data_IF_706062720076
#
_entry.id   IF_706062720076
#
_cell.length_a   1.000
_cell.length_b   1.000
_cell.length_c   1.000
_cell.angle_alpha   90.00
_cell.angle_beta   90.00
_cell.angle_gamma   90.00
#
_symmetry.space_group_name_H-M   'P 1'
#
loop_
_entity.id
_entity.type
_entity.pdbx_description
1 polymer ?
#
# COMPACT_ATOMS: atom_id res chain seq x y z
N UNK A 1 11.71 -17.18 -25.60
CA UNK A 1 10.22 -16.79 -24.63
C UNK A 1 10.75 -14.86 -24.81
N UNK A 2 9.48 -14.56 -25.20
CA UNK A 2 9.56 -12.75 -24.95
C UNK A 2 8.91 -12.05 -25.74
N UNK A 3 7.72 -12.68 -26.54
CA UNK A 3 6.72 -11.79 -26.76
C UNK A 3 5.70 -11.93 -26.22
N UNK A 4 4.93 -12.49 -26.15
CA UNK A 4 3.40 -12.59 -25.02
C UNK A 4 3.49 -11.61 -23.99
N UNK A 5 4.90 -11.83 -22.87
CA UNK A 5 4.66 -10.99 -21.70
C UNK A 5 4.67 -9.66 -22.14
N UNK A 6 4.98 -8.83 -23.26
CA UNK A 6 5.77 -7.69 -23.35
C UNK A 6 4.18 -6.89 -23.79
N UNK A 7 3.71 -7.51 -24.45
CA UNK A 7 1.71 -7.10 -24.84
C UNK A 7 1.51 -7.23 -23.91
N UNK A 8 1.03 -8.15 -22.44
CA UNK A 8 0.37 -8.28 -21.85
C UNK A 8 0.81 -7.13 -20.78
N UNK A 9 2.46 -6.73 -20.60
CA UNK A 9 2.55 -5.62 -19.53
C UNK A 9 2.02 -4.36 -19.92
N UNK A 10 2.13 -4.08 -21.29
CA UNK A 10 1.52 -3.09 -21.87
C UNK A 10 0.07 -2.83 -22.05
N UNK A 11 -0.79 -4.09 -21.64
CA UNK A 11 -2.34 -3.71 -21.76
C UNK A 11 -2.35 -3.03 -20.06
N UNK A 12 -1.99 -3.66 -19.11
CA UNK A 12 -2.62 -3.07 -17.31
C UNK A 12 -1.54 -1.71 -17.67
N UNK A 13 -0.83 -0.97 -18.38
CA UNK A 13 -0.34 0.06 -18.32
C UNK A 13 -0.85 0.67 -19.02
N UNK A 14 -1.58 0.62 -19.76
CA UNK A 14 -2.52 1.60 -20.57
C UNK A 14 -3.88 1.68 -19.36
N UNK A 15 -4.73 0.32 -19.49
CA UNK A 15 -5.50 0.49 -18.45
C UNK A 15 -5.42 1.64 -17.54
N UNK A 16 -4.10 1.29 -17.22
CA UNK A 16 -4.06 2.34 -15.84
C UNK A 16 -4.11 3.67 -15.89
N UNK A 17 -3.28 3.57 -17.19
CA UNK A 17 -3.49 5.56 -17.97
C UNK A 17 -4.86 5.78 -17.69
N UNK A 18 -5.96 4.68 -18.44
CA UNK A 18 -6.75 5.51 -19.05
C UNK A 18 -8.21 5.20 -17.88
N UNK A 19 -8.13 4.63 -16.62
CA UNK A 19 -8.80 4.72 -15.32
C UNK A 19 -7.91 5.84 -14.35
N UNK A 20 -7.09 6.26 -14.77
CA UNK A 20 -6.24 7.48 -13.99
C UNK A 20 -5.64 6.62 -12.76
N UNK A 21 -4.79 5.12 -12.92
CA UNK A 21 -4.07 5.38 -11.76
C UNK A 21 -2.69 5.56 -12.17
N UNK A 22 -1.61 5.72 -11.20
CA UNK A 22 -0.02 6.34 -11.14
C UNK A 22 0.77 5.03 -11.75
N UNK A 23 0.00 4.21 -10.70
CA UNK A 23 0.96 2.57 -11.99
C UNK A 23 0.09 1.56 -11.89
N UNK A 24 0.34 0.33 -12.74
CA UNK A 24 -0.07 -0.73 -12.94
C UNK A 24 -0.47 -1.63 -11.81
N UNK A 25 0.61 -1.26 -10.60
CA UNK A 25 0.28 -2.04 -9.54
C UNK A 25 -0.84 -1.64 -8.74
N UNK A 26 -1.91 -0.69 -9.00
CA UNK A 26 -2.94 -0.69 -8.85
C UNK A 26 -3.75 -2.09 -9.02
N UNK A 27 -4.10 -2.52 -9.92
CA UNK A 27 -4.08 -3.79 -10.16
C UNK A 27 -4.32 -5.12 -9.33
N UNK A 28 -2.69 -4.97 -8.98
CA UNK A 28 -2.38 -6.06 -7.99
C UNK A 28 -3.26 -6.24 -7.06
N UNK A 29 -3.32 -4.91 -5.67
CA UNK A 29 -4.13 -4.55 -4.85
C UNK A 29 -5.34 -4.76 -4.97
N UNK A 30 -6.27 -4.14 -6.09
CA UNK A 30 -7.76 -4.76 -6.41
C UNK A 30 -7.72 -6.21 -6.74
N UNK A 31 -7.62 -7.37 -7.44
CA UNK A 31 -7.14 -8.45 -7.35
C UNK A 31 -7.04 -9.11 -6.29
N UNK A 32 -6.33 -8.76 -4.88
CA UNK A 32 -6.41 -9.39 -3.77
C UNK A 32 -7.40 -9.09 -3.21
N UNK A 33 -7.98 -7.94 -3.20
CA UNK A 33 -8.94 -7.46 -2.38
C UNK A 33 -10.29 -7.90 -2.91
N UNK A 34 -10.22 -8.54 -4.21
CA UNK A 34 -11.84 -9.35 -4.93
C UNK A 34 -11.48 -10.52 -4.25
N UNK A 35 -10.57 -11.14 -4.32
CA UNK A 35 -10.07 -12.67 -4.01
C UNK A 35 -10.02 -13.20 -2.21
N UNK A 36 -10.02 -11.71 -1.48
CA UNK A 36 -9.84 -12.27 -0.11
C UNK A 36 -10.66 -11.13 0.49
N UNK A 37 -11.30 -10.16 0.07
CA UNK A 37 -11.76 -9.14 1.12
C UNK A 37 -11.35 -8.35 1.82
N UNK A 38 -10.08 -7.83 1.43
CA UNK A 38 -8.97 -7.14 2.58
C UNK A 38 -9.44 -6.30 3.05
N UNK A 39 -10.33 -5.38 2.68
CA UNK A 39 -11.15 -4.20 2.55
C UNK A 39 -12.14 -3.75 3.67
N UNK A 40 -12.93 -5.20 3.87
CA UNK A 40 -14.02 -5.41 5.28
C UNK A 40 -13.83 -5.11 6.47
N UNK A 41 -14.83 -4.14 6.80
CA UNK A 41 -14.18 -3.35 8.43
C UNK A 41 -12.69 -3.00 9.35
N UNK A 42 -12.18 -2.41 7.81
CA UNK A 42 -11.00 -1.88 7.99
C UNK A 42 -11.02 -0.13 8.10
N UNK A 43 -10.66 0.43 9.18
CA UNK A 43 -10.36 1.67 9.04
C UNK A 43 -9.61 2.40 9.19
N UNK A 44 -8.39 1.46 9.46
CA UNK A 44 -6.87 1.95 9.47
C UNK A 44 -5.74 1.35 8.74
N UNK A 45 -5.73 2.29 7.61
CA UNK A 45 -4.38 1.51 6.40
C UNK A 45 -3.26 2.45 6.61
N UNK A 46 -1.98 1.43 6.75
CA UNK A 46 -0.60 1.76 6.97
C UNK A 46 -0.54 1.10 4.77
N UNK A 47 -0.10 2.06 4.14
CA UNK A 47 1.16 2.14 2.98
C UNK A 47 2.19 1.89 2.66
N UNK A 48 3.32 1.27 3.11
CA UNK A 48 4.60 0.96 2.95
C UNK A 48 5.32 1.03 1.69
N UNK A 49 6.38 2.09 1.38
CA UNK A 49 6.87 2.17 0.51
C UNK A 49 6.05 2.26 -0.67
N UNK A 50 5.26 3.48 -0.35
CA UNK A 50 3.94 3.91 -1.44
C UNK A 50 4.48 4.87 -2.48
N UNK A 51 5.28 5.09 -2.76
CA UNK A 51 5.77 6.06 -4.24
C UNK A 51 5.64 5.20 -5.29
N UNK A 52 4.82 5.60 -6.45
CA UNK A 52 4.13 7.03 -6.33
C UNK A 52 2.88 7.29 -5.67
N UNK A 53 2.12 6.15 -4.87
CA UNK A 53 0.57 6.24 -4.54
C UNK A 53 0.18 5.39 -5.34
N UNK A 54 -0.06 4.44 -6.07
CA UNK A 54 -1.07 3.49 -6.74
C UNK A 54 -1.78 2.69 -5.53
N UNK A 55 -1.40 2.48 -4.95
CA UNK A 55 -1.92 1.39 -3.91
C UNK A 55 -2.87 2.55 -3.13
N UNK A 56 -1.67 3.17 -1.85
CA UNK A 56 -2.67 4.88 -1.86
C UNK A 56 -3.79 5.30 -2.69
N UNK A 57 -3.73 5.49 -3.87
CA UNK A 57 -5.34 5.92 -4.39
C UNK A 57 -5.88 4.34 -4.42
N UNK A 58 -5.64 3.59 -4.80
CA UNK A 58 -6.82 2.56 -4.23
C UNK A 58 -7.40 2.16 -3.37
N UNK A 59 -6.81 2.48 -1.89
CA UNK A 59 -6.88 2.91 -0.69
C UNK A 59 -8.23 3.76 -0.79
N UNK A 60 -7.60 4.88 -0.94
CA UNK A 60 -8.50 6.14 -1.36
C UNK A 60 -9.74 5.83 -1.91
N UNK A 61 -9.89 5.10 -2.88
CA UNK A 61 -10.94 5.12 -3.44
C UNK A 61 -11.83 3.97 -3.24
N UNK A 62 -11.12 2.88 -2.69
CA UNK A 62 -12.29 1.93 -1.96
C UNK A 62 -12.56 2.11 -0.62
N UNK A 63 -11.84 2.93 0.04
CA UNK A 63 -12.31 3.06 1.50
C UNK A 63 -12.86 4.74 1.84
N UNK A 64 -11.96 5.39 1.58
CA UNK A 64 -12.16 6.89 1.71
C UNK A 64 -13.04 7.59 1.55
N UNK A 65 -13.40 7.86 0.17
CA UNK A 65 -14.13 8.12 -1.35
C UNK A 65 -15.54 7.68 -0.66
N UNK A 66 -15.66 6.49 -0.80
CA UNK A 66 -17.50 5.96 -0.29
C UNK A 66 -17.47 6.60 0.71
N UNK A 67 -16.89 6.60 1.72
CA UNK A 67 -17.60 6.94 3.43
C UNK A 67 -17.43 8.08 3.59
N UNK A 68 -16.69 9.04 2.50
CA UNK A 68 -16.96 10.47 2.41
C UNK A 68 -18.13 10.82 1.79
N UNK A 69 -18.50 10.19 1.10
CA UNK A 69 -20.05 10.33 0.48
C UNK A 69 -21.27 9.78 0.59
N UNK A 70 -20.78 8.88 1.86
CA UNK A 70 -22.23 8.30 2.28
C UNK A 70 -22.73 9.30 3.51
N UNK A 71 -24.16 9.83 3.46
CA UNK A 71 -24.96 10.40 4.24
C UNK A 71 -24.85 9.99 5.75
N UNK A 72 -24.33 9.07 6.10
CA UNK A 72 -24.42 8.09 7.44
C UNK A 72 -23.47 8.53 7.93
N UNK A 73 -22.48 9.08 7.42
CA UNK A 73 -21.24 9.20 7.91
C UNK A 73 -21.00 10.25 8.40
N UNK A 74 -20.82 9.95 10.12
CA UNK A 74 -20.42 11.06 10.61
C UNK A 74 -18.90 11.74 10.89
N UNK A 75 -18.51 13.08 10.92
CA UNK A 75 -16.79 13.23 10.47
C UNK A 75 -15.96 12.50 11.19
N UNK A 76 -16.41 11.73 12.01
CA UNK A 76 -15.30 11.24 12.95
C UNK A 76 -15.15 9.51 12.33
N UNK A 77 -15.59 9.33 11.30
CA UNK A 77 -15.88 7.29 11.30
C UNK A 77 -14.70 7.29 9.85
N UNK A 78 -14.79 8.16 9.03
CA UNK A 78 -13.88 8.14 8.37
C UNK A 78 -12.25 7.32 8.02
N UNK A 79 -11.88 6.43 7.22
CA UNK A 79 -11.09 5.26 7.37
C UNK A 79 -9.78 6.83 7.26
N UNK A 80 -9.15 6.18 7.86
CA UNK A 80 -7.32 6.82 8.25
C UNK A 80 -6.94 6.22 7.63
N UNK A 81 -6.11 6.83 6.22
CA UNK A 81 -4.85 6.17 5.15
C UNK A 81 -3.45 6.67 5.93
N UNK A 82 -2.43 5.83 5.95
CA UNK A 82 -1.20 6.90 6.19
C UNK A 82 -0.30 5.85 5.18
N UNK A 83 0.13 6.70 3.90
CA UNK A 83 1.04 6.39 3.17
C UNK A 83 2.78 6.36 3.40
N UNK A 84 3.25 6.28 3.96
CA UNK A 84 4.97 6.13 3.98
C UNK A 84 6.02 5.85 2.87
N UNK A 85 6.73 6.60 2.66
CA UNK A 85 8.29 5.99 1.55
C UNK A 85 9.60 7.05 1.90
N UNK A 86 10.38 7.05 0.98
CA UNK A 86 11.47 7.64 1.41
C UNK A 86 11.40 8.77 0.21
N UNK A 87 10.74 8.34 -1.06
CA UNK A 87 10.58 8.97 -1.99
C UNK A 87 9.12 10.08 -1.67
N UNK A 88 9.31 11.79 -2.53
CA UNK A 88 8.11 12.21 -2.41
C UNK A 88 6.91 11.73 -3.64
N UNK A 89 5.65 12.23 -3.00
CA UNK A 89 4.99 11.52 -3.69
C UNK A 89 3.49 12.71 -4.08
N UNK A 90 2.74 12.77 -4.92
CA UNK A 90 2.01 13.87 -5.24
C UNK A 90 0.90 13.39 -4.18
N UNK A 91 0.03 14.66 -3.85
CA UNK A 91 -0.92 14.49 -2.45
C UNK A 91 -2.08 14.08 -3.22
N UNK A 92 -2.80 12.47 -2.59
CA UNK A 92 -3.95 12.34 -2.73
C UNK A 92 -4.96 12.35 -1.71
N UNK A 93 -6.16 12.49 -1.92
CA UNK A 93 -7.53 12.85 -1.03
C UNK A 93 -7.60 11.86 -0.23
N UNK A 94 -7.96 12.03 0.77
CA UNK A 94 -7.95 11.02 1.74
C UNK A 94 -6.78 10.12 2.45
N UNK A 95 -5.73 10.68 2.09
CA UNK A 95 -4.42 9.96 2.42
C UNK A 95 -3.15 11.03 3.23
N UNK A 96 -2.78 10.65 4.38
CA UNK A 96 -2.39 10.95 5.10
C UNK A 96 -0.52 10.75 4.38
N UNK A 97 0.27 11.71 3.47
CA UNK A 97 1.12 11.07 3.19
C UNK A 97 3.02 11.77 4.53
N UNK A 98 3.19 10.76 4.62
CA UNK A 98 4.61 10.71 5.59
C UNK A 98 6.25 9.91 4.91
N UNK A 99 6.85 11.67 4.61
CA UNK A 99 8.46 11.09 4.21
C UNK A 99 9.02 10.66 5.25
N UNK A 100 9.93 9.49 4.92
CA UNK A 100 10.62 9.21 5.99
C UNK A 100 10.68 7.51 6.05
N UNK A 101 11.99 7.06 6.37
CA UNK A 101 12.46 5.41 6.83
C UNK A 101 11.39 4.80 7.22
N UNK A 102 10.76 3.49 6.91
CA UNK A 102 10.03 2.92 7.99
C UNK A 102 10.82 1.96 9.02
N UNK A 103 12.38 2.27 8.81
CA UNK A 103 12.87 1.46 9.79
C UNK A 103 13.49 2.09 10.81
N UNK A 104 13.29 3.28 11.05
CA UNK A 104 13.44 4.16 11.78
C UNK A 104 11.92 4.31 12.39
N UNK A 105 12.44 4.10 14.25
CA UNK A 105 11.27 4.02 15.09
C UNK A 105 10.44 5.57 15.34
N UNK A 106 11.32 6.54 14.57
CA UNK A 106 10.63 8.21 14.50
C UNK A 106 9.35 8.19 13.88
N UNK A 107 9.27 7.61 12.70
CA UNK A 107 8.72 7.43 11.48
C UNK A 107 7.01 6.65 12.17
N UNK A 108 7.59 5.35 12.16
CA UNK A 108 6.53 4.75 13.18
C UNK A 108 5.94 5.29 14.29
N UNK A 109 6.73 6.20 15.15
CA UNK A 109 5.50 7.01 16.52
C UNK A 109 4.89 8.05 15.62
N UNK A 110 4.99 8.85 14.55
CA UNK A 110 4.65 9.78 13.70
C UNK A 110 3.15 8.80 13.00
N UNK A 111 3.22 7.83 12.65
CA UNK A 111 2.29 7.38 11.73
C UNK A 111 1.37 6.91 13.18
N UNK A 112 1.49 6.31 14.09
CA UNK A 112 0.78 6.27 15.66
C UNK A 112 -0.02 7.37 15.69
N UNK A 113 0.26 8.75 16.17
CA UNK A 113 0.27 10.19 16.35
C UNK A 113 -0.87 9.95 15.59
N UNK A 114 -1.15 9.75 14.06
CA UNK A 114 -2.11 9.84 13.05
C UNK A 114 -3.20 9.00 13.53
N UNK A 115 -3.22 7.69 13.86
CA UNK A 115 -4.68 7.02 14.44
C UNK A 115 -4.37 7.18 15.87
N UNK A 116 -4.55 8.81 16.61
CA UNK A 116 -4.64 8.71 18.24
C UNK A 116 -4.06 7.31 18.94
N UNK A 117 -3.15 6.82 18.74
CA UNK A 117 -2.58 5.64 19.43
C UNK A 117 -3.29 4.36 19.30
N UNK A 118 -3.85 4.09 18.45
CA UNK A 118 -4.50 2.88 18.05
C UNK A 118 -3.64 2.02 17.07
N UNK A 119 -3.69 1.03 16.96
CA UNK A 119 -3.01 0.00 16.08
C UNK A 119 -3.56 0.29 14.23
N UNK A 120 -3.15 -0.10 13.51
CA UNK A 120 -3.31 -0.09 12.18
C UNK A 120 -4.26 -1.82 12.04
N UNK A 121 -4.93 -1.22 11.15
CA UNK A 121 -5.77 -2.53 10.64
C UNK A 121 -5.61 -3.51 10.04
N UNK A 122 -5.05 -2.58 8.74
CA UNK A 122 -4.71 -3.22 7.26
C UNK A 122 -3.02 -2.38 7.31
N UNK A 123 -2.05 -3.31 6.50
CA UNK A 123 -0.95 -2.81 6.29
C UNK A 123 -0.35 -3.05 5.64
N UNK A 124 -0.14 -2.81 3.96
CA UNK A 124 0.00 -3.35 2.53
C UNK A 124 1.42 -2.47 1.98
N UNK A 125 1.91 -3.39 1.21
CA UNK A 125 3.49 -2.84 0.62
C UNK A 125 3.67 -2.99 -0.76
N UNK A 126 3.96 -2.25 -1.39
CA UNK A 126 4.24 -2.90 -2.81
C UNK A 126 5.69 -2.67 -3.39
N UNK A 127 6.47 -2.54 -1.85
CA UNK A 127 7.94 -2.04 -2.06
C UNK A 127 8.78 -3.44 -2.76
N UNK A 128 9.23 -3.43 -3.56
CA UNK A 128 9.97 -4.37 -4.32
C UNK A 128 11.71 -3.97 -4.40
N UNK A 129 12.84 -4.78 -3.84
CA UNK A 129 14.09 -4.33 -4.65
C UNK A 129 14.50 -4.16 -5.66
N UNK A 130 15.26 -3.33 -6.37
CA UNK A 130 15.79 -3.40 -7.54
C UNK A 130 16.28 -4.67 -7.99
N UNK A 131 15.59 -5.47 -9.54
CA UNK A 131 15.77 -6.56 -9.95
C UNK A 131 17.32 -6.69 -10.38
N UNK A 132 17.83 -7.71 -10.06
CA UNK A 132 19.46 -8.12 -10.63
C UNK A 132 19.46 -8.45 -11.55
N UNK A 133 18.12 -9.17 -11.73
CA UNK A 133 18.26 -9.93 -13.05
C UNK A 133 18.82 -11.52 -12.83
N UNK A 134 18.71 -12.09 -11.49
CA UNK A 134 19.18 -12.85 -10.53
C UNK A 134 18.17 -13.88 -10.10
N UNK A 135 17.04 -14.23 -10.80
CA UNK A 135 15.78 -14.39 -9.91
C UNK A 135 15.74 -15.32 -8.57
N UNK A 136 16.84 -16.23 -8.23
CA UNK A 136 17.35 -16.34 -6.72
C UNK A 136 17.57 -15.57 -5.70
N UNK A 137 18.72 -14.61 -6.17
CA UNK A 137 18.62 -13.70 -5.30
C UNK A 137 17.79 -12.67 -5.13
N UNK A 138 17.07 -12.36 -6.37
CA UNK A 138 15.68 -10.92 -6.13
C UNK A 138 14.96 -11.59 -5.01
N UNK A 139 14.64 -12.85 -5.10
CA UNK A 139 13.74 -13.70 -4.20
C UNK A 139 14.08 -13.30 -2.84
N UNK A 140 15.14 -13.59 -2.52
CA UNK A 140 16.11 -13.71 -1.30
C UNK A 140 15.68 -12.22 -0.73
N UNK A 141 16.01 -11.29 -1.15
CA UNK A 141 16.10 -9.79 -0.90
C UNK A 141 14.94 -9.56 -0.85
N UNK A 142 13.63 -10.20 -1.69
CA UNK A 142 12.40 -9.54 -1.37
C UNK A 142 12.19 -10.29 -0.45
N UNK A 143 11.97 -11.53 0.21
CA UNK A 143 11.88 -12.08 1.37
C UNK A 143 12.32 -11.35 2.76
N UNK A 144 13.51 -11.60 2.56
CA UNK A 144 14.32 -10.04 3.81
C UNK A 144 13.69 -8.72 3.80
N UNK A 145 13.19 -8.48 3.04
CA UNK A 145 12.51 -6.76 2.91
C UNK A 145 10.57 -7.40 3.63
N UNK A 146 10.17 -8.62 2.95
CA UNK A 146 9.17 -8.53 4.13
C UNK A 146 9.12 -8.95 5.22
N UNK A 147 10.51 -9.79 5.39
CA UNK A 147 10.39 -10.11 6.96
C UNK A 147 10.91 -8.71 8.05
N UNK A 148 11.64 -8.08 7.44
CA UNK A 148 12.03 -6.49 7.95
C UNK A 148 10.91 -5.73 7.83
N UNK A 149 9.76 -5.75 7.10
CA UNK A 149 8.22 -5.10 7.19
C UNK A 149 8.05 -5.85 8.43
N UNK A 150 8.08 -7.36 7.94
CA UNK A 150 6.53 -7.82 9.46
C UNK A 150 7.30 -7.59 10.95
N UNK A 151 8.56 -7.55 10.85
CA UNK A 151 9.86 -7.32 12.45
C UNK A 151 9.25 -6.00 12.87
N UNK A 152 9.83 -4.78 11.77
CA UNK A 152 8.96 -3.82 12.09
C UNK A 152 7.55 -3.63 12.24
N UNK A 153 6.81 -4.27 11.83
CA UNK A 153 5.05 -3.82 11.70
C UNK A 153 4.34 -4.56 12.76
N UNK A 154 4.92 -5.82 13.56
CA UNK A 154 4.67 -7.15 14.69
C UNK A 154 4.97 -5.88 15.76
N UNK A 155 6.09 -5.50 15.70
CA UNK A 155 6.39 -4.22 17.09
C UNK A 155 5.66 -3.46 17.20
N UNK A 156 5.30 -2.44 16.38
CA UNK A 156 4.69 -1.56 16.47
C UNK A 156 3.25 -0.65 15.93
N UNK A 157 3.04 -1.50 14.70
CA UNK A 157 1.68 -1.22 13.89
C UNK A 157 0.49 -2.24 14.07
N UNK A 158 0.36 -3.53 14.62
CA UNK A 158 -0.83 -4.13 13.91
C UNK A 158 -1.49 -5.13 15.04
N UNK A 159 -2.59 -5.46 15.00
CA UNK A 159 -3.58 -7.12 15.76
C UNK A 159 -3.83 -7.55 14.62
N UNK A 160 -3.88 -7.93 13.70
CA UNK A 160 -3.89 -8.72 12.52
C UNK A 160 -3.07 -8.14 10.93
N UNK A 161 -2.10 -8.51 10.74
CA UNK A 161 -1.16 -8.72 9.52
C UNK A 161 -1.52 -9.35 8.17
N UNK A 162 -1.76 -8.80 7.17
CA UNK A 162 -1.53 -9.15 6.05
C UNK A 162 -0.71 -8.37 5.23
N UNK A 163 0.18 -8.77 5.27
CA UNK A 163 1.54 -7.92 4.20
C UNK A 163 1.54 -8.58 2.83
N UNK A 164 0.87 -7.93 1.72
CA UNK A 164 0.90 -8.50 0.19
C UNK A 164 2.39 -7.61 -0.03
N UNK A 165 3.38 -8.44 -0.57
CA UNK A 165 5.03 -8.00 -1.54
C UNK A 165 4.38 -8.49 -2.35
N UNK A 166 4.14 -8.19 -4.00
CA UNK A 166 4.07 -8.63 -5.07
C UNK A 166 5.45 -8.25 -5.70
N UNK A 167 6.22 -8.53 -6.45
CA UNK A 167 7.52 -8.54 -6.87
C UNK A 167 6.18 -8.22 -8.19
N UNK A 168 7.16 -7.37 -9.21
CA UNK A 168 6.27 -7.57 -10.53
C UNK A 168 7.13 -8.63 -11.78
#
# INVERSE_FOLDING_TARGET
MGKASRDKRDIYYRKAKEEGWRARSAFKLLQIDEEFNIFEGVKRVVDLCAAPGSWSQVLSRKLYLPSKQSPVSKDGELPLIVAIDLQPMAPIEGVIQVQGDITNARTAEVVIRHFDGCKADLVVCDGAPDVTGLHDMDEFVQSQLILAAENSLQKYFVEKIQVFCIAS
#
